data_IF_226429043061
#
_entry.id   IF_226429043061
#
_cell.length_a   1.000
_cell.length_b   1.000
_cell.length_c   1.000
_cell.angle_alpha   90.00
_cell.angle_beta   90.00
_cell.angle_gamma   90.00
#
_symmetry.space_group_name_H-M   'P 1'
#
loop_
_entity.id
_entity.type
_entity.pdbx_description
1 polymer ?
#
# COMPACT_ATOMS: atom_id res chain seq x y z
N UNK A 1 -5.75 -12.50 -2.26
CA UNK A 1 -5.94 -10.86 -1.44
C UNK A 1 -5.56 -10.18 -2.47
N UNK A 2 -6.26 -9.26 -2.92
CA UNK A 2 -5.45 -8.10 -3.32
C UNK A 2 -4.49 -7.13 -2.78
N UNK A 3 -4.50 -6.35 -3.48
CA UNK A 3 -3.00 -5.52 -2.96
C UNK A 3 -3.54 -4.61 -1.79
N UNK A 4 -4.71 -4.01 -1.94
CA UNK A 4 -4.93 -3.76 -0.39
C UNK A 4 -5.37 -4.23 0.71
N UNK A 5 -5.85 -5.72 0.39
CA UNK A 5 -5.86 -6.42 1.43
C UNK A 5 -4.39 -6.60 2.27
N UNK A 6 -3.43 -6.41 1.38
CA UNK A 6 -2.15 -6.55 1.73
C UNK A 6 -1.34 -5.47 2.90
N UNK A 7 -1.83 -4.32 1.96
CA UNK A 7 -1.23 -3.15 2.81
C UNK A 7 -1.95 -2.81 4.09
N UNK A 8 -3.40 -3.35 3.94
CA UNK A 8 -4.25 -3.29 5.34
C UNK A 8 -3.33 -4.06 6.24
N UNK A 9 -3.14 -5.25 5.96
CA UNK A 9 -2.35 -6.21 6.93
C UNK A 9 -1.50 -6.05 7.54
N UNK A 10 -0.14 -5.20 6.50
CA UNK A 10 0.70 -4.22 7.13
C UNK A 10 0.36 -3.52 8.03
N UNK A 11 -0.70 -2.73 7.24
CA UNK A 11 -0.71 -1.53 8.71
C UNK A 11 -1.35 -2.13 9.73
N UNK A 12 -2.11 -3.18 10.04
CA UNK A 12 -2.48 -3.63 11.11
C UNK A 12 -1.66 -4.12 11.85
N UNK A 13 -0.65 -5.50 11.37
CA UNK A 13 0.57 -5.60 11.24
C UNK A 13 1.63 -4.18 12.36
N UNK A 14 1.84 -3.38 12.05
CA UNK A 14 2.32 -2.29 12.28
C UNK A 14 1.77 -1.35 13.55
N UNK A 15 0.45 -1.86 13.75
CA UNK A 15 -0.44 -1.05 14.93
C UNK A 15 -0.52 0.01 14.37
N UNK A 16 -0.80 0.34 13.16
CA UNK A 16 -0.85 1.55 13.00
C UNK A 16 -2.56 2.19 12.76
N UNK A 17 -3.05 3.25 12.68
CA UNK A 17 -4.37 3.35 12.12
C UNK A 17 -4.16 3.62 10.75
N UNK A 18 -5.50 4.25 10.01
CA UNK A 18 -5.38 4.63 8.70
C UNK A 18 -4.77 6.17 8.78
N UNK A 19 -4.94 7.19 9.49
CA UNK A 19 -4.74 7.98 9.89
C UNK A 19 -3.64 8.30 9.86
N UNK A 20 -2.68 7.21 10.60
CA UNK A 20 -1.62 7.58 10.99
C UNK A 20 -0.59 7.30 10.12
N UNK A 21 -1.00 6.45 9.34
CA UNK A 21 -0.39 5.73 7.73
C UNK A 21 -0.63 6.92 6.54
N UNK A 22 -1.74 7.32 6.70
CA UNK A 22 -2.12 8.56 5.77
C UNK A 22 -1.30 10.15 6.20
N UNK A 23 -1.09 9.96 7.47
CA UNK A 23 0.11 11.15 7.84
C UNK A 23 1.43 10.98 7.18
N UNK A 24 1.61 9.52 7.74
CA UNK A 24 3.02 9.37 7.34
C UNK A 24 3.76 9.45 5.70
N UNK A 25 2.51 9.18 4.81
CA UNK A 25 3.06 9.04 3.39
C UNK A 25 2.75 10.23 2.92
N UNK A 26 1.88 11.12 3.41
CA UNK A 26 1.31 12.66 2.95
C UNK A 26 0.01 12.81 2.69
N UNK A 27 -0.70 11.22 2.68
CA UNK A 27 -2.58 11.85 1.95
C UNK A 27 -3.16 12.10 3.27
N UNK A 28 -4.33 12.69 2.39
CA UNK A 28 -5.23 13.04 3.43
C UNK A 28 -6.01 11.97 3.97
N UNK A 29 -6.50 11.74 5.55
CA UNK A 29 -7.38 10.42 5.55
C UNK A 29 -8.54 9.96 5.47
N UNK A 30 -8.95 10.84 4.62
CA UNK A 30 -10.50 10.39 4.14
C UNK A 30 -10.33 10.23 2.80
N UNK A 31 -9.02 10.13 2.06
CA UNK A 31 -9.24 9.76 0.80
C UNK A 31 -8.29 8.66 0.90
N UNK A 32 -7.20 8.74 2.12
CA UNK A 32 -7.03 7.14 2.19
C UNK A 32 -7.89 6.59 2.81
N UNK A 33 -9.09 6.44 3.36
CA UNK A 33 -10.27 5.70 3.37
C UNK A 33 -10.87 5.12 2.36
N UNK A 34 -11.25 5.88 1.45
CA UNK A 34 -11.58 5.72 0.02
C UNK A 34 -10.72 4.75 -0.56
N UNK A 35 -9.73 4.70 -0.25
CA UNK A 35 -8.51 3.70 -1.45
C UNK A 35 -9.08 1.95 -0.37
N UNK A 36 -8.80 1.98 1.08
CA UNK A 36 -9.01 1.12 1.70
C UNK A 36 -10.80 0.26 0.78
N UNK A 37 -11.39 1.17 1.18
CA UNK A 37 -13.00 1.00 1.05
C UNK A 37 -12.85 0.71 -0.06
N UNK A 38 -12.45 0.58 -1.17
CA UNK A 38 -12.17 0.08 -2.54
C UNK A 38 -12.85 1.10 -3.42
N UNK A 39 -13.38 1.91 -3.01
CA UNK A 39 -13.99 3.31 -3.60
C UNK A 39 -12.99 3.89 -4.39
N UNK A 40 -11.61 4.20 -4.57
CA UNK A 40 -10.70 4.69 -5.26
C UNK A 40 -9.70 3.57 -5.70
N UNK A 41 -8.91 3.52 -6.18
CA UNK A 41 -7.54 2.60 -6.34
C UNK A 41 -6.51 3.89 -5.88
N UNK A 42 -5.64 4.05 -5.41
CA UNK A 42 -4.17 4.78 -5.10
C UNK A 42 -3.59 5.18 -6.20
N UNK A 43 -2.71 5.70 -6.35
CA UNK A 43 -1.83 5.99 -7.50
C UNK A 43 -0.75 5.51 -7.21
N UNK A 44 0.24 4.99 -8.42
CA UNK A 44 1.62 4.58 -8.38
C UNK A 44 2.28 4.98 -6.94
N UNK A 45 2.30 6.63 -7.02
CA UNK A 45 2.91 7.08 -5.92
C UNK A 45 2.89 7.02 -4.92
N UNK A 46 1.39 6.47 -3.98
CA UNK A 46 1.51 6.17 -3.03
C UNK A 46 1.90 5.03 -2.47
N UNK A 47 1.64 3.85 -3.37
CA UNK A 47 2.31 3.06 -3.02
C UNK A 47 3.71 2.71 -2.51
N UNK A 48 4.38 3.30 -3.86
CA UNK A 48 6.31 3.56 -3.37
C UNK A 48 6.22 4.09 -2.11
N UNK A 49 5.01 5.14 -1.55
CA UNK A 49 5.75 5.66 -0.18
C UNK A 49 5.12 5.00 1.07
N UNK A 50 4.35 3.89 0.72
CA UNK A 50 3.67 2.43 1.00
C UNK A 50 4.83 1.70 1.52
N UNK A 51 5.84 1.23 0.46
CA UNK A 51 6.77 0.31 0.60
C UNK A 51 7.84 0.84 1.29
N UNK A 52 7.82 2.28 1.18
CA UNK A 52 9.32 2.73 1.65
C UNK A 52 9.16 2.72 3.58
N UNK A 53 7.81 3.07 3.60
CA UNK A 53 7.21 3.76 4.51
C UNK A 53 7.26 1.73 6.21
N UNK A 54 7.02 1.13 5.34
CA UNK A 54 7.06 -0.52 6.17
C UNK A 54 7.87 -1.08 4.99
N UNK A 55 9.20 -0.81 4.62
CA UNK A 55 10.19 -1.55 3.82
C UNK A 55 9.82 -2.89 3.47
N UNK A 56 8.46 -2.95 2.81
CA UNK A 56 7.86 -3.71 1.81
C UNK A 56 7.99 -3.91 0.66
N UNK A 57 8.53 -4.30 -0.18
CA UNK A 57 8.50 -4.69 -1.49
C UNK A 57 7.09 -4.27 -2.37
N UNK A 58 7.07 -3.89 -3.50
CA UNK A 58 6.34 -3.45 -4.03
C UNK A 58 5.58 -4.90 -4.53
N UNK A 59 6.47 -5.55 -5.16
CA UNK A 59 6.16 -6.77 -5.56
C UNK A 59 4.91 -7.99 -4.88
N UNK A 60 5.59 -7.18 -3.38
CA UNK A 60 4.77 -8.25 -2.27
C UNK A 60 3.28 -7.42 -2.30
N UNK A 61 2.84 -6.38 -2.33
CA UNK A 61 1.73 -5.48 -2.66
C UNK A 61 1.09 -5.72 -3.78
N UNK A 62 1.69 -5.63 -4.74
CA UNK A 62 1.02 -6.19 -6.02
C UNK A 62 0.67 -7.40 -6.54
N UNK A 63 1.43 -8.57 -5.33
CA UNK A 63 0.95 -10.34 -6.25
C UNK A 63 1.76 -10.25 -7.05
N UNK A 64 2.75 -10.13 -7.69
CA UNK A 64 3.28 -10.25 -8.44
C UNK A 64 4.06 -11.65 -8.51
N UNK A 65 4.16 -12.40 -9.65
CA UNK A 65 4.52 -13.95 -9.60
C UNK A 65 5.96 -13.60 -9.79
N UNK A 66 6.48 -14.13 -9.07
CA UNK A 66 7.78 -14.77 -8.66
C UNK A 66 8.56 -15.25 -9.94
N UNK A 67 9.80 -14.91 -10.66
CA UNK A 67 10.27 -15.17 -11.69
C UNK A 67 10.21 -14.07 -13.12
N UNK A 68 9.37 -13.31 -12.77
CA UNK A 68 9.34 -12.21 -13.95
C UNK A 68 10.70 -11.70 -14.35
N UNK A 69 11.02 -11.45 -15.60
CA UNK A 69 12.26 -11.08 -16.46
C UNK A 69 12.04 -9.83 -16.51
N UNK A 70 13.16 -9.04 -16.28
CA UNK A 70 13.31 -7.41 -16.29
C UNK A 70 13.13 -7.15 -17.67
N UNK A 71 12.45 -6.61 -18.97
CA UNK A 71 12.69 -6.53 -20.01
C UNK A 71 14.02 -6.34 -20.43
N UNK A 72 14.45 -6.75 -21.74
CA UNK A 72 15.63 -6.69 -22.20
C UNK A 72 15.83 -5.63 -23.17
#
# INVERSE_FOLDING_TARGET
MDMMDRIIAARQDADETQRELAKAIGVNHIQWAKYESRKNEPPVRYLIRVCEHYKISADYFLGLPRGLNWPR
#
